data_IF_672123939018
#
_entry.id   IF_672123939018
#
_cell.length_a   1.000
_cell.length_b   1.000
_cell.length_c   1.000
_cell.angle_alpha   90.00
_cell.angle_beta   90.00
_cell.angle_gamma   90.00
#
_symmetry.space_group_name_H-M   'P 1'
#
loop_
_entity.id
_entity.type
_entity.pdbx_description
1 polymer ?
#
# COMPACT_ATOMS: atom_id res chain seq x y z
N UNK A 1 7.99 14.66 -25.21
CA UNK A 1 8.52 14.00 -23.95
C UNK A 1 10.44 14.29 -23.77
N UNK A 2 9.87 14.23 -22.57
CA UNK A 2 11.31 14.83 -21.97
C UNK A 2 12.43 13.26 -22.03
N UNK A 3 13.27 13.46 -21.40
CA UNK A 3 14.77 12.53 -21.37
C UNK A 3 14.55 11.91 -20.05
N UNK A 4 14.20 12.41 -19.25
CA UNK A 4 13.83 11.27 -18.03
C UNK A 4 12.43 10.91 -18.14
N UNK A 5 11.48 10.42 -18.88
CA UNK A 5 10.06 10.15 -19.25
C UNK A 5 10.72 8.83 -20.12
N UNK A 6 11.50 9.10 -21.38
CA UNK A 6 11.91 7.64 -22.06
C UNK A 6 12.69 7.12 -20.98
N UNK A 7 13.35 7.41 -20.34
CA UNK A 7 14.01 6.41 -19.30
C UNK A 7 13.63 5.41 -18.50
N UNK A 8 11.91 6.60 -17.97
CA UNK A 8 10.97 5.72 -16.62
C UNK A 8 10.12 4.38 -17.57
N UNK A 9 9.65 4.88 -18.84
CA UNK A 9 9.22 3.78 -20.02
C UNK A 9 10.28 2.90 -20.56
N UNK A 10 10.96 2.57 -20.68
CA UNK A 10 11.77 1.50 -20.69
C UNK A 10 12.37 1.26 -19.46
N UNK A 11 12.34 1.54 -18.41
CA UNK A 11 12.21 1.01 -17.05
C UNK A 11 11.24 0.13 -16.70
N UNK A 12 9.98 0.69 -16.87
CA UNK A 12 8.20 0.15 -17.09
C UNK A 12 8.51 -1.02 -17.80
N UNK A 13 9.22 -1.44 -19.29
CA UNK A 13 8.67 -1.78 -20.36
C UNK A 13 9.87 -2.96 -19.75
N UNK A 14 10.79 -3.11 -19.46
CA UNK A 14 11.69 -3.86 -18.63
C UNK A 14 11.32 -4.64 -17.25
N UNK A 15 10.35 -4.34 -16.72
CA UNK A 15 9.82 -5.21 -15.37
C UNK A 15 8.82 -5.42 -15.84
N UNK A 16 7.88 -4.82 -17.28
CA UNK A 16 6.56 -5.38 -17.41
C UNK A 16 7.04 -6.41 -18.25
N UNK A 17 7.87 -6.46 -19.80
CA UNK A 17 7.74 -7.52 -20.83
C UNK A 17 8.80 -8.58 -20.67
N UNK A 18 9.88 -7.57 -19.81
CA UNK A 18 10.83 -8.80 -19.80
C UNK A 18 11.42 -9.58 -18.20
N UNK A 19 10.77 -9.16 -17.21
CA UNK A 19 10.18 -9.81 -15.92
C UNK A 19 8.91 -10.21 -15.49
N UNK A 20 8.11 -9.36 -16.58
CA UNK A 20 6.77 -9.97 -16.47
C UNK A 20 5.72 -9.68 -15.27
N UNK A 21 4.59 -10.44 -14.90
CA UNK A 21 4.17 -10.15 -13.65
C UNK A 21 4.76 -10.58 -11.95
N UNK A 22 4.49 -9.98 -11.20
CA UNK A 22 5.56 -10.11 -9.91
C UNK A 22 4.81 -10.49 -8.67
N UNK A 23 4.09 -11.61 -8.70
CA UNK A 23 3.89 -12.07 -7.68
C UNK A 23 4.40 -12.54 -6.31
N UNK A 24 3.98 -11.55 -5.20
CA UNK A 24 4.24 -12.10 -3.94
C UNK A 24 5.08 -13.01 -3.71
N UNK A 25 6.48 -12.87 -2.92
CA UNK A 25 7.14 -14.23 -3.18
C UNK A 25 7.79 -14.90 -4.38
N UNK A 26 7.68 -14.56 -5.43
CA UNK A 26 7.83 -15.58 -6.20
C UNK A 26 9.57 -15.18 -6.56
N UNK A 27 9.45 -16.20 -7.99
CA UNK A 27 11.01 -15.26 -8.63
C UNK A 27 11.35 -14.28 -9.26
N UNK A 28 10.07 -13.80 -10.09
CA UNK A 28 10.00 -12.67 -10.59
C UNK A 28 9.67 -11.50 -9.39
N UNK A 29 9.37 -11.50 -8.15
CA UNK A 29 9.23 -10.06 -7.42
C UNK A 29 11.29 -9.96 -7.19
N UNK A 30 11.54 -11.05 -7.01
CA UNK A 30 13.33 -11.47 -6.55
C UNK A 30 13.85 -10.93 -7.55
N UNK A 31 13.89 -10.95 -8.96
CA UNK A 31 14.23 -10.49 -10.01
C UNK A 31 14.13 -8.93 -10.63
N UNK A 32 13.29 -8.48 -10.15
CA UNK A 32 12.51 -6.76 -9.87
C UNK A 32 13.44 -6.25 -8.80
N UNK A 33 13.58 -6.98 -7.54
CA UNK A 33 14.76 -6.58 -6.52
C UNK A 33 15.80 -6.19 -7.30
N UNK A 34 16.86 -7.24 -7.89
CA UNK A 34 17.82 -7.76 -8.22
C UNK A 34 17.86 -6.32 -9.20
N UNK A 35 16.87 -6.10 -10.45
CA UNK A 35 16.82 -4.95 -11.67
C UNK A 35 17.10 -3.66 -10.41
N UNK A 36 16.34 -3.42 -9.81
CA UNK A 36 16.33 -2.30 -8.25
C UNK A 36 17.84 -2.21 -8.18
N UNK A 37 18.14 -3.16 -7.48
CA UNK A 37 19.66 -3.60 -6.92
C UNK A 37 21.18 -2.79 -8.26
N UNK A 38 21.03 -3.22 -9.17
CA UNK A 38 21.44 -3.22 -10.07
C UNK A 38 21.65 -1.24 -10.73
N UNK A 39 20.54 -1.55 -11.00
CA UNK A 39 19.75 0.44 -11.54
C UNK A 39 20.54 1.17 -10.39
N UNK A 40 20.71 1.10 -8.98
CA UNK A 40 21.11 1.61 -8.13
C UNK A 40 22.98 1.78 -7.71
N UNK A 41 23.31 0.41 -7.10
CA UNK A 41 24.61 0.16 -7.63
C UNK A 41 25.76 0.87 -7.94
N UNK A 42 25.29 1.38 -9.21
CA UNK A 42 26.10 2.55 -10.52
C UNK A 42 26.13 4.33 -9.94
N UNK A 43 25.80 4.10 -8.73
CA UNK A 43 24.96 5.80 -8.31
C UNK A 43 26.06 6.17 -7.32
N UNK A 44 27.15 7.47 -7.57
CA UNK A 44 28.17 7.72 -6.74
C UNK A 44 27.36 8.25 -5.49
N UNK A 45 26.32 8.58 -5.54
CA UNK A 45 25.74 9.36 -3.99
C UNK A 45 24.71 8.20 -3.46
N UNK A 46 24.63 7.18 -3.96
CA UNK A 46 23.63 6.55 -2.96
C UNK A 46 23.97 5.14 -2.44
N UNK A 47 24.01 5.23 -1.13
CA UNK A 47 23.86 3.74 -0.25
C UNK A 47 23.05 2.87 -0.27
N UNK A 48 22.81 1.87 -1.24
CA UNK A 48 21.82 0.81 -0.62
C UNK A 48 22.09 -0.07 -0.09
N UNK A 49 21.12 -0.38 0.71
CA UNK A 49 20.53 -1.54 1.81
C UNK A 49 19.60 -2.58 1.92
N UNK A 50 19.83 -3.57 1.85
CA UNK A 50 18.49 -4.61 1.64
C UNK A 50 18.08 -5.06 3.11
N UNK A 51 16.88 -5.20 3.66
CA UNK A 51 16.29 -5.55 4.29
C UNK A 51 15.36 -6.65 3.90
N UNK A 52 15.44 -7.34 4.30
CA UNK A 52 14.95 -9.20 4.03
C UNK A 52 13.81 -9.14 5.58
N UNK A 53 12.87 -10.11 5.31
CA UNK A 53 11.84 -10.48 6.09
C UNK A 53 11.15 -11.58 5.35
N UNK A 54 9.92 -12.13 6.24
CA UNK A 54 9.40 -13.22 5.80
C UNK A 54 7.73 -12.99 6.06
N UNK A 55 6.90 -13.86 4.75
CA UNK A 55 5.76 -13.41 4.40
C UNK A 55 4.57 -14.53 4.28
N UNK A 56 3.50 -14.73 4.32
CA UNK A 56 3.14 -15.53 3.98
C UNK A 56 2.52 -15.08 2.08
N UNK A 57 2.39 -16.07 1.36
CA UNK A 57 2.59 -15.59 -0.21
C UNK A 57 0.87 -15.22 -0.34
N UNK A 58 0.22 -15.20 0.24
CA UNK A 58 -1.15 -15.15 0.09
C UNK A 58 -2.51 -14.56 0.21
N UNK A 59 -3.60 -13.06 -0.37
CA UNK A 59 -3.96 -12.64 1.12
C UNK A 59 -5.00 -13.63 1.44
N UNK A 60 -5.21 -14.49 0.79
CA UNK A 60 -6.44 -15.43 1.22
C UNK A 60 -5.87 -15.99 2.47
N UNK A 61 -4.42 -16.88 2.47
CA UNK A 61 -4.13 -17.53 3.31
C UNK A 61 -4.28 -16.52 4.56
N UNK A 62 -4.05 -15.27 4.75
CA UNK A 62 -3.66 -14.33 5.49
C UNK A 62 -4.91 -13.77 6.21
N UNK A 63 -5.93 -13.40 5.50
CA UNK A 63 -7.04 -13.13 6.04
C UNK A 63 -8.59 -14.23 5.92
N UNK A 64 -8.31 -14.93 5.07
CA UNK A 64 -9.16 -15.97 5.49
C UNK A 64 -9.41 -16.96 6.38
N UNK A 65 -8.66 -17.45 7.38
CA UNK A 65 -8.91 -18.03 8.55
C UNK A 65 -9.24 -17.09 9.87
N UNK A 66 -9.53 -15.34 9.27
CA UNK A 66 -10.24 -14.72 10.20
C UNK A 66 -11.50 -15.14 10.02
N UNK A 67 -12.19 -15.29 8.85
CA UNK A 67 -13.66 -15.45 8.70
C UNK A 67 -14.08 -16.74 8.86
N UNK A 68 -13.10 -17.95 8.88
CA UNK A 68 -13.07 -18.99 9.94
C UNK A 68 -13.13 -19.36 11.06
N UNK A 69 -12.33 -18.77 11.68
CA UNK A 69 -12.65 -18.42 13.13
C UNK A 69 -13.82 -17.76 13.88
N UNK A 70 -14.24 -16.54 13.02
CA UNK A 70 -14.98 -15.80 13.16
C UNK A 70 -16.05 -16.53 13.16
N UNK A 71 -16.56 -17.49 12.52
CA UNK A 71 -17.44 -18.52 12.12
C UNK A 71 -17.79 -19.69 13.09
N UNK A 72 -16.64 -20.46 13.69
CA UNK A 72 -16.81 -21.30 14.55
C UNK A 72 -17.24 -20.61 16.08
N UNK A 73 -16.57 -19.15 15.99
CA UNK A 73 -16.82 -18.08 17.58
C UNK A 73 -18.08 -17.90 17.34
N UNK A 74 -18.96 -17.76 16.33
CA UNK A 74 -20.35 -17.36 16.52
C UNK A 74 -21.20 -18.90 17.02
N UNK A 75 -20.84 -19.47 16.13
CA UNK A 75 -21.50 -20.96 16.53
C UNK A 75 -21.46 -21.55 18.32
N UNK A 76 -20.10 -21.27 18.47
CA UNK A 76 -20.07 -21.94 19.94
C UNK A 76 -20.20 -20.81 20.64
N UNK A 77 -20.40 -19.43 20.11
CA UNK A 77 -21.26 -18.16 21.24
C UNK A 77 -23.01 -18.59 21.15
N UNK A 78 -23.48 -19.58 20.45
CA UNK A 78 -24.53 -19.53 20.04
C UNK A 78 -24.98 -21.01 21.07
N UNK A 79 -23.93 -21.81 21.64
CA UNK A 79 -24.10 -22.63 22.85
C UNK A 79 -24.66 -22.33 23.91
N UNK A 80 -25.81 -23.12 24.94
CA UNK A 80 -26.15 -22.78 26.24
C UNK A 80 -24.89 -23.05 26.98
N UNK A 81 -24.31 -23.70 27.04
CA UNK A 81 -23.12 -24.02 28.32
C UNK A 81 -22.33 -22.71 28.22
N UNK A 82 -22.01 -21.92 29.38
CA UNK A 82 -21.79 -21.09 29.77
C UNK A 82 -19.72 -20.83 28.93
N UNK A 83 -19.12 -21.35 29.41
CA UNK A 83 -17.76 -21.95 28.75
C UNK A 83 -17.79 -22.40 26.98
N UNK A 84 -18.50 -22.52 26.48
CA UNK A 84 -18.43 -22.65 25.05
C UNK A 84 -18.76 -21.34 24.48
N UNK A 85 -19.32 -20.14 25.19
CA UNK A 85 -19.91 -19.18 24.93
C UNK A 85 -19.06 -18.47 24.93
N UNK A 86 -18.26 -18.07 26.04
CA UNK A 86 -17.12 -17.23 26.47
C UNK A 86 -15.96 -17.60 25.28
N UNK A 87 -15.54 -19.04 24.89
CA UNK A 87 -14.53 -19.52 24.00
C UNK A 87 -15.50 -18.68 22.65
N UNK A 88 -16.61 -19.14 22.18
CA UNK A 88 -16.69 -18.40 21.37
C UNK A 88 -16.62 -16.74 21.03
N UNK A 89 -16.75 -16.03 21.71
CA UNK A 89 -16.57 -14.78 22.06
C UNK A 89 -15.02 -14.25 21.81
N UNK A 90 -14.51 -14.86 22.70
CA UNK A 90 -13.00 -14.88 22.57
C UNK A 90 -12.54 -15.21 20.98
N UNK A 91 -12.17 -16.48 20.25
CA UNK A 91 -12.57 -16.64 18.84
C UNK A 91 -13.16 -15.71 17.98
N UNK A 92 -13.84 -14.72 17.90
CA UNK A 92 -14.87 -13.40 17.86
C UNK A 92 -13.27 -12.80 18.00
N UNK A 93 -12.87 -12.65 19.29
CA UNK A 93 -12.37 -11.39 19.20
C UNK A 93 -10.47 -11.32 18.65
N UNK A 94 -10.42 -12.89 18.84
CA UNK A 94 -8.71 -13.04 18.09
C UNK A 94 -8.90 -12.48 16.22
N UNK A 95 -10.03 -13.23 16.07
CA UNK A 95 -10.72 -12.99 14.43
C UNK A 95 -10.51 -11.58 14.12
N UNK A 96 -11.11 -10.65 15.13
CA UNK A 96 -11.47 -9.85 14.56
C UNK A 96 -10.01 -8.43 14.37
N UNK A 97 -9.29 -8.92 15.83
CA UNK A 97 -7.82 -8.51 16.10
C UNK A 97 -6.87 -8.56 15.25
N UNK A 98 -6.98 -10.10 14.34
CA UNK A 98 -5.86 -10.61 13.41
C UNK A 98 -6.37 -10.19 11.66
N UNK A 99 -7.53 -10.01 11.70
CA UNK A 99 -8.18 -8.96 10.63
C UNK A 99 -7.74 -7.63 10.76
N UNK A 100 -7.72 -7.12 11.38
CA UNK A 100 -7.30 -5.86 11.55
C UNK A 100 -5.67 -5.39 11.95
N UNK A 101 -4.94 -6.62 12.32
CA UNK A 101 -3.59 -6.67 12.13
C UNK A 101 -2.57 -6.73 10.80
N UNK A 102 -3.71 -7.47 9.87
CA UNK A 102 -3.25 -7.67 8.78
C UNK A 102 -3.77 -6.57 7.84
N UNK A 103 -4.20 -5.87 8.21
CA UNK A 103 -4.90 -4.57 7.21
C UNK A 103 -3.94 -3.40 7.88
N UNK A 104 -3.41 -3.77 8.52
CA UNK A 104 -1.92 -2.53 8.89
C UNK A 104 -0.88 -2.88 8.51
N UNK A 105 -0.84 -4.07 8.32
CA UNK A 105 0.30 -4.69 7.53
C UNK A 105 0.97 -5.50 8.60
N UNK A 106 0.78 -5.76 9.75
CA UNK A 106 1.44 -6.84 10.70
C UNK A 106 0.74 -8.48 10.47
N UNK A 107 1.30 -9.49 11.05
CA UNK A 107 1.13 -10.49 11.30
C UNK A 107 -0.10 -10.97 11.86
N UNK A 108 -0.95 -11.56 11.51
CA UNK A 108 -1.57 -12.48 12.66
C UNK A 108 -1.21 -13.63 13.08
N UNK A 109 -1.80 -14.22 14.47
CA UNK A 109 -1.23 -14.78 15.17
C UNK A 109 -1.27 -16.56 14.66
N UNK A 110 -2.07 -16.64 13.23
CA UNK A 110 -1.97 -18.03 12.56
C UNK A 110 -1.46 -18.16 11.35
N UNK A 111 -0.51 -16.77 11.06
CA UNK A 111 0.53 -17.06 10.10
C UNK A 111 2.00 -17.52 10.37
N UNK A 112 2.06 -17.55 12.16
CA UNK A 112 3.31 -18.02 12.15
C UNK A 112 3.28 -20.05 12.36
N UNK A 113 2.13 -20.33 11.78
CA UNK A 113 2.11 -21.97 11.13
C UNK A 113 1.81 -22.17 9.98
N UNK A 114 2.03 -21.06 8.67
CA UNK A 114 1.90 -21.18 7.62
C UNK A 114 3.22 -21.27 7.17
N UNK A 115 3.49 -21.85 5.58
CA UNK A 115 4.47 -21.57 4.90
C UNK A 115 5.01 -20.12 4.84
N UNK A 116 6.40 -19.77 5.10
CA UNK A 116 6.35 -18.49 4.82
C UNK A 116 7.80 -18.49 3.92
N UNK A 117 8.05 -17.26 3.12
CA UNK A 117 9.08 -17.56 2.34
C UNK A 117 9.95 -16.07 2.87
N UNK A 118 10.68 -15.80 1.83
CA UNK A 118 11.67 -14.89 2.65
C UNK A 118 11.30 -13.50 0.86
N UNK A 119 11.21 -12.37 1.49
CA UNK A 119 11.24 -10.87 0.85
C UNK A 119 12.29 -10.14 1.01
N UNK A 120 12.27 -9.01 0.36
CA UNK A 120 13.04 -7.79 0.50
C UNK A 120 12.23 -6.74 0.46
N UNK A 121 12.75 -5.50 1.06
CA UNK A 121 12.83 -4.48 0.55
C UNK A 121 14.38 -4.02 0.40
N UNK A 122 14.30 -2.82 -0.52
CA UNK A 122 15.62 -1.82 -1.37
C UNK A 122 15.36 -0.78 -0.44
N UNK A 123 16.38 -0.54 0.48
CA UNK A 123 16.55 1.66 0.78
C UNK A 123 17.58 1.92 0.10
N UNK A 124 17.37 2.74 -0.91
CA UNK A 124 18.75 3.52 -1.52
C UNK A 124 18.21 5.37 -0.55
N UNK A 125 19.49 5.12 0.07
CA UNK A 125 19.84 6.70 0.57
C UNK A 125 20.71 7.25 -0.33
N UNK A 126 20.44 8.73 0.18
CA UNK A 126 20.92 9.98 -0.74
C UNK A 126 20.98 11.22 0.43
N UNK A 127 22.51 11.37 0.37
CA UNK A 127 23.04 12.06 1.40
C UNK A 127 22.74 13.72 0.82
N UNK A 128 22.10 14.66 1.80
CA UNK A 128 22.16 15.99 1.69
C UNK A 128 23.88 16.79 1.04
N UNK A 129 23.77 17.76 0.45
CA UNK A 129 24.99 18.59 0.46
C UNK A 129 25.29 19.08 1.18
N UNK A 130 24.71 19.80 2.52
CA UNK A 130 25.11 20.15 3.48
C UNK A 130 24.22 19.64 4.59
N UNK A 131 23.99 20.66 5.95
CA UNK A 131 23.50 20.31 6.61
C UNK A 131 22.45 19.77 6.88
N UNK A 132 21.98 18.34 7.52
CA UNK A 132 20.68 17.73 7.50
C UNK A 132 19.65 18.46 8.03
N UNK A 133 18.57 18.92 7.37
CA UNK A 133 17.27 19.69 8.45
C UNK A 133 16.06 18.49 7.96
N UNK A 134 15.92 17.60 6.61
CA UNK A 134 14.82 17.44 6.69
C UNK A 134 15.35 15.52 6.04
N UNK A 135 14.15 14.95 6.28
CA UNK A 135 14.35 13.69 5.80
C UNK A 135 12.71 13.15 5.07
N UNK A 136 12.90 12.96 3.27
CA UNK A 136 11.87 12.27 2.83
C UNK A 136 12.09 11.04 2.59
N UNK A 137 11.19 10.20 2.88
CA UNK A 137 11.23 8.65 2.40
C UNK A 137 9.94 8.58 1.16
N UNK A 138 10.67 7.97 0.05
CA UNK A 138 9.19 7.81 -0.96
C UNK A 138 9.62 6.62 -1.04
N UNK A 139 7.86 5.89 -1.22
CA UNK A 139 8.03 4.24 -1.35
C UNK A 139 7.23 3.90 -2.40
N UNK A 140 7.78 3.02 -3.11
CA UNK A 140 7.16 2.06 -4.31
C UNK A 140 7.26 0.73 -3.94
N UNK A 141 5.67 -0.23 -4.13
CA UNK A 141 5.82 -1.26 -4.22
C UNK A 141 6.43 -2.16 -5.31
N UNK A 142 7.09 -3.23 -5.27
CA UNK A 142 7.84 -3.99 -6.44
C UNK A 142 6.87 -4.93 -6.65
N UNK A 143 6.01 -6.01 -6.06
CA UNK A 143 5.00 -6.80 -6.18
C UNK A 143 3.61 -6.43 -7.21
N UNK A 144 3.05 -7.13 -7.58
CA UNK A 144 1.63 -7.09 -8.77
C UNK A 144 0.87 -8.07 -7.52
N UNK A 145 -0.65 -6.77 -7.80
CA UNK A 145 -1.55 -7.63 -7.18
C UNK A 145 -2.00 -8.79 -8.42
N UNK A 146 -3.33 -9.35 -7.81
CA UNK A 146 -4.25 -9.74 -8.42
C UNK A 146 -5.38 -9.08 -9.33
N UNK A 147 -5.83 -9.62 -10.59
CA UNK A 147 -6.80 -9.27 -11.25
C UNK A 147 -8.02 -9.52 -10.12
N UNK A 148 -8.56 -8.81 -9.26
CA UNK A 148 -9.97 -8.89 -8.71
C UNK A 148 -11.15 -8.83 -9.15
N UNK A 149 -12.21 -8.88 -8.69
CA UNK A 149 -13.96 -8.81 -9.16
C UNK A 149 -14.12 -7.48 -8.76
N UNK A 150 -13.12 -6.25 -7.59
CA UNK A 150 -13.24 -5.47 -7.27
C UNK A 150 -12.54 -4.53 -8.33
N UNK A 151 -11.92 -5.01 -9.17
CA UNK A 151 -11.34 -4.11 -10.50
C UNK A 151 -12.31 -3.77 -11.54
N UNK A 152 -13.48 -4.99 -11.48
CA UNK A 152 -15.03 -4.66 -12.56
C UNK A 152 -15.59 -3.21 -12.18
N UNK A 153 -15.64 -2.69 -13.32
CA UNK A 153 -16.46 -1.31 -12.98
C UNK A 153 -17.99 -1.44 -12.65
N UNK A 154 -18.30 -2.22 -12.68
CA UNK A 154 -19.96 -2.93 -12.45
C UNK A 154 -19.95 -3.32 -10.87
N UNK A 155 -18.88 -4.08 -10.23
CA UNK A 155 -18.50 -5.07 -9.47
C UNK A 155 -17.97 -3.76 -7.96
N UNK A 156 -17.13 -3.01 -8.43
CA UNK A 156 -16.12 -2.08 -7.46
C UNK A 156 -16.87 -1.37 -6.20
N UNK A 157 -17.29 -0.57 -6.49
CA UNK A 157 -18.25 -0.16 -5.64
C UNK A 157 -19.12 -0.92 -4.43
N UNK A 158 -19.67 -2.06 -5.09
CA UNK A 158 -20.10 -3.45 -4.00
C UNK A 158 -19.57 -3.54 -3.37
N UNK A 159 -18.13 -3.74 -3.63
CA UNK A 159 -17.40 -4.86 -2.76
C UNK A 159 -16.22 -3.79 -1.91
N UNK A 160 -15.07 -2.84 -2.91
CA UNK A 160 -14.22 -2.00 -2.00
C UNK A 160 -14.90 -1.52 -0.90
N UNK A 161 -16.42 -0.44 -0.48
CA UNK A 161 -16.73 -0.08 0.65
C UNK A 161 -17.60 -1.28 1.35
N UNK A 162 -18.38 -2.37 1.28
CA UNK A 162 -18.64 -3.11 2.17
C UNK A 162 -17.74 -4.16 3.19
N UNK A 163 -16.20 -4.52 2.35
CA UNK A 163 -15.87 -5.41 2.88
C UNK A 163 -14.88 -4.92 4.23
N UNK A 164 -15.01 -3.61 4.49
CA UNK A 164 -14.87 -3.15 5.45
C UNK A 164 -15.85 -2.88 6.53
N UNK A 165 -16.84 -2.97 6.63
CA UNK A 165 -17.98 -2.85 7.38
C UNK A 165 -18.74 -4.16 7.54
N UNK A 166 -18.27 -5.16 6.46
CA UNK A 166 -18.89 -6.44 6.91
C UNK A 166 -17.79 -7.30 8.18
N UNK A 167 -16.55 -6.73 7.94
CA UNK A 167 -15.62 -7.16 9.15
C UNK A 167 -16.05 -6.29 10.73
N UNK A 168 -16.57 -5.26 10.55
CA UNK A 168 -16.92 -4.22 11.74
C UNK A 168 -18.56 -5.12 12.65
N UNK A 169 -18.74 -5.10 11.19
CA UNK A 169 -20.53 -6.11 11.26
C UNK A 169 -20.17 -7.72 12.10
N UNK A 170 -18.95 -7.85 11.83
CA UNK A 170 -18.54 -9.28 12.22
C UNK A 170 -18.32 -9.46 14.01
N UNK A 171 -17.84 -8.29 14.40
CA UNK A 171 -17.46 -7.98 15.49
C UNK A 171 -18.45 -7.97 16.24
N UNK A 172 -19.71 -6.92 15.84
CA UNK A 172 -20.47 -6.50 16.65
C UNK A 172 -21.61 -7.70 16.79
N UNK A 173 -21.55 -8.18 15.71
CA UNK A 173 -22.37 -9.62 15.51
C UNK A 173 -21.88 -10.54 16.35
N UNK A 174 -20.64 -10.62 17.22
CA UNK A 174 -20.42 -11.76 18.12
C UNK A 174 -21.00 -11.19 19.61
N UNK A 175 -20.67 -9.78 20.00
CA UNK A 175 -21.08 -9.61 21.03
C UNK A 175 -22.65 -9.16 21.06
N UNK A 176 -23.08 -8.77 20.56
CA UNK A 176 -25.17 -8.19 20.04
C UNK A 176 -25.60 -9.16 20.42
N UNK A 177 -25.78 -10.56 19.14
CA UNK A 177 -26.60 -11.36 19.58
C UNK A 177 -26.11 -12.75 20.54
N UNK A 178 -25.22 -12.44 21.16
CA UNK A 178 -24.80 -13.65 22.29
C UNK A 178 -25.37 -13.07 23.52
N UNK A 179 -25.58 -11.98 23.78
CA UNK A 179 -26.52 -11.01 24.78
C UNK A 179 -28.03 -11.43 24.70
N UNK A 180 -28.46 -10.66 23.54
CA UNK A 180 -29.69 -11.15 22.98
C UNK A 180 -30.34 -12.24 22.99
N UNK A 181 -29.81 -13.53 22.90
CA UNK A 181 -30.27 -14.96 22.33
C UNK A 181 -31.04 -15.14 20.92
N UNK A 182 -30.11 -14.04 19.84
CA UNK A 182 -30.88 -14.55 18.45
C UNK A 182 -29.75 -15.95 17.79
N UNK A 183 -30.03 -16.61 18.47
CA UNK A 183 -28.84 -17.88 17.91
C UNK A 183 -29.21 -17.97 15.67
N UNK A 184 -30.66 -18.01 15.63
CA UNK A 184 -30.49 -17.91 14.27
C UNK A 184 -29.71 -17.02 13.48
N UNK A 185 -29.63 -15.94 13.91
CA UNK A 185 -29.17 -14.60 13.05
C UNK A 185 -27.36 -14.88 13.44
N UNK A 186 -26.73 -15.19 14.28
CA UNK A 186 -25.86 -16.04 14.59
C UNK A 186 -25.38 -16.60 13.72
N UNK A 187 -26.02 -17.76 13.33
CA UNK A 187 -25.82 -19.01 12.01
C UNK A 187 -25.93 -18.06 10.60
N UNK A 188 -26.66 -17.17 10.14
CA UNK A 188 -26.89 -16.46 9.33
C UNK A 188 -25.23 -15.80 9.25
N UNK A 189 -25.00 -15.11 10.12
CA UNK A 189 -23.40 -14.78 10.12
C UNK A 189 -22.13 -14.97 10.40
N UNK A 190 -22.34 -16.60 10.91
CA UNK A 190 -21.46 -17.59 10.37
C UNK A 190 -20.84 -18.22 8.99
N UNK A 191 -22.61 -18.27 8.51
CA UNK A 191 -22.86 -18.44 6.76
C UNK A 191 -21.88 -17.46 6.32
N UNK A 192 -22.58 -16.33 6.22
CA UNK A 192 -21.57 -15.57 5.87
C UNK A 192 -20.08 -15.52 6.25
N UNK A 193 -19.57 -15.37 7.05
CA UNK A 193 -18.14 -15.40 7.72
C UNK A 193 -17.74 -16.65 6.84
N UNK A 194 -18.65 -17.64 6.29
CA UNK A 194 -17.48 -18.61 5.95
C UNK A 194 -17.35 -18.31 3.95
N UNK A 195 -18.81 -18.46 4.02
CA UNK A 195 -18.77 -17.21 2.16
C UNK A 195 -17.93 -16.49 2.05
N UNK A 196 -17.78 -15.67 3.06
CA UNK A 196 -16.38 -14.67 2.58
C UNK A 196 -15.30 -15.01 2.65
N UNK A 197 -14.66 -15.93 3.22
CA UNK A 197 -13.51 -16.88 3.28
C UNK A 197 -13.33 -17.53 2.16
N UNK A 198 -14.62 -18.03 1.51
CA UNK A 198 -14.39 -19.02 0.57
C UNK A 198 -14.40 -17.98 -0.87
N UNK A 199 -15.03 -17.08 -0.80
CA UNK A 199 -14.81 -15.79 -2.09
C UNK A 199 -13.74 -15.36 -2.33
N UNK A 200 -12.50 -15.13 -1.01
CA UNK A 200 -11.31 -14.31 -0.56
C UNK A 200 -10.71 -15.66 -1.54
N UNK A 201 -10.61 -16.80 -1.10
CA UNK A 201 -9.99 -18.29 -1.86
C UNK A 201 -10.56 -18.05 -3.40
N UNK A 202 -11.51 -17.91 -3.75
CA UNK A 202 -11.68 -17.91 -4.95
C UNK A 202 -11.20 -16.42 -6.11
N UNK A 203 -11.77 -15.45 -5.33
CA UNK A 203 -10.92 -14.39 -5.67
C UNK A 203 -9.42 -14.65 -6.46
N UNK A 204 -8.68 -14.82 -5.08
CA UNK A 204 -6.99 -15.73 -5.04
C UNK A 204 -6.63 -16.52 -6.33
N UNK A 205 -7.77 -17.31 -7.17
CA UNK A 205 -7.74 -17.88 -8.09
C UNK A 205 -7.55 -17.35 -9.62
N UNK A 206 -8.01 -15.94 -9.22
CA UNK A 206 -7.72 -15.32 -10.75
C UNK A 206 -5.92 -15.08 -11.22
N UNK A 207 -5.88 -14.78 -12.46
CA UNK A 207 -4.91 -13.94 -12.63
C UNK A 207 -4.20 -13.12 -11.91
N UNK A 208 -2.64 -13.11 -12.16
CA UNK A 208 -1.89 -11.75 -11.58
C UNK A 208 -1.84 -10.17 -12.58
N UNK A 209 -2.52 -9.48 -12.11
CA UNK A 209 -2.08 -8.14 -12.97
C UNK A 209 -0.99 -7.62 -13.73
N UNK A 210 -0.64 -7.48 -14.80
CA UNK A 210 0.38 -7.43 -15.48
C UNK A 210 1.58 -5.84 -14.65
N UNK A 211 0.53 -4.93 -14.47
CA UNK A 211 1.40 -4.21 -13.15
C UNK A 211 1.88 -3.48 -13.96
N UNK A 212 2.14 -2.16 -15.13
CA UNK A 212 2.41 -1.50 -15.24
C UNK A 212 2.25 -0.22 -15.23
N UNK A 213 0.62 0.01 -14.49
CA UNK A 213 0.74 1.79 -14.02
C UNK A 213 1.15 0.98 -12.74
N UNK A 214 0.10 -0.14 -11.97
CA UNK A 214 0.54 -0.57 -10.73
C UNK A 214 1.79 -1.50 -10.18
N UNK A 215 3.05 -1.72 -9.90
CA UNK A 215 3.18 -0.46 -9.38
C UNK A 215 4.81 -0.05 -10.46
N UNK A 216 5.13 -0.56 -11.70
CA UNK A 216 6.16 -0.65 -12.41
C UNK A 216 6.37 0.81 -12.42
N UNK A 217 5.67 1.92 -12.63
CA UNK A 217 5.55 3.19 -12.66
C UNK A 217 6.17 3.53 -11.86
N UNK A 218 5.29 3.65 -10.35
CA UNK A 218 6.29 3.78 -9.26
C UNK A 218 7.60 3.84 -9.13
N UNK A 219 7.78 2.11 -9.43
CA UNK A 219 9.41 1.30 -9.33
C UNK A 219 9.94 2.41 -10.17
N UNK A 220 10.06 2.96 -11.30
CA UNK A 220 10.62 3.17 -12.43
C UNK A 220 10.99 4.67 -12.47
N UNK A 221 10.39 5.45 -12.03
CA UNK A 221 9.76 6.84 -11.69
C UNK A 221 10.96 7.11 -10.31
N UNK A 222 11.13 6.35 -9.22
CA UNK A 222 11.79 6.51 -8.20
C UNK A 222 13.36 5.89 -8.71
N UNK A 223 13.70 4.96 -9.53
CA UNK A 223 14.88 4.81 -10.15
C UNK A 223 15.10 5.74 -10.82
N UNK A 224 14.53 6.70 -11.54
CA UNK A 224 14.92 7.89 -12.05
C UNK A 224 15.31 8.94 -11.52
N UNK A 225 14.36 9.39 -10.53
CA UNK A 225 14.71 10.22 -9.18
C UNK A 225 15.91 10.02 -8.46
N UNK A 226 15.69 8.93 -8.08
CA UNK A 226 17.45 8.25 -7.31
C UNK A 226 18.10 8.81 -8.21
N UNK A 227 18.64 8.52 -9.44
CA UNK A 227 19.86 9.18 -10.83
C UNK A 227 19.77 10.39 -10.35
N UNK A 228 18.58 11.13 -10.48
CA UNK A 228 18.76 12.69 -10.35
C UNK A 228 19.08 12.99 -9.16
N UNK A 229 19.15 12.75 -7.89
CA UNK A 229 19.33 13.20 -6.75
C UNK A 229 20.70 12.76 -6.68
N UNK A 230 21.55 11.61 -7.30
CA UNK A 230 23.14 10.84 -7.23
C UNK A 230 23.32 11.93 -7.79
N UNK A 231 23.03 12.91 -9.12
CA UNK A 231 24.17 13.67 -9.55
C UNK A 231 24.02 14.93 -9.02
N UNK A 232 22.39 15.42 -9.06
CA UNK A 232 21.96 16.29 -8.17
C UNK A 232 21.49 16.91 -6.90
N UNK A 233 22.28 16.23 -5.55
CA UNK A 233 21.52 15.92 -4.27
C UNK A 233 21.23 17.81 -3.67
N UNK A 234 20.22 17.29 -3.16
CA UNK A 234 19.38 18.77 -2.25
C UNK A 234 20.25 18.98 -1.23
N UNK A 235 20.03 20.40 -0.97
CA UNK A 235 21.36 20.95 -0.46
C UNK A 235 21.04 20.40 1.22
N UNK A 236 19.63 20.32 1.77
CA UNK A 236 19.61 20.44 3.15
C UNK A 236 18.38 18.95 3.65
N UNK A 237 18.17 18.55 2.60
CA UNK A 237 16.70 17.31 2.37
C UNK A 237 18.36 15.70 2.18
N UNK A 238 17.82 14.46 3.14
CA UNK A 238 18.25 13.39 2.88
C UNK A 238 16.87 12.71 2.43
N UNK A 239 17.22 12.11 1.11
CA UNK A 239 16.12 11.30 0.49
C UNK A 239 16.60 10.07 0.51
N UNK A 240 15.80 9.17 1.37
CA UNK A 240 15.27 7.61 1.13
C UNK A 240 14.21 7.47 0.07
N UNK A 241 14.67 6.46 -0.63
CA UNK A 241 13.87 5.90 -1.43
C UNK A 241 13.73 4.08 -1.20
N UNK A 242 12.40 3.67 -0.77
CA UNK A 242 12.43 2.38 -0.31
C UNK A 242 11.24 1.44 -1.45
N UNK A 243 11.71 0.40 -1.74
CA UNK A 243 11.19 -0.46 -2.73
C UNK A 243 10.80 -1.53 -1.89
N UNK A 244 9.19 -1.47 -1.64
CA UNK A 244 9.18 -2.75 -0.72
C UNK A 244 8.17 -3.81 -1.28
N UNK A 245 8.49 -5.07 -1.05
CA UNK A 245 8.20 -6.45 -1.39
C UNK A 245 6.88 -6.90 -1.05
N UNK A 246 5.98 -7.19 -1.07
CA UNK A 246 4.73 -8.17 -0.52
C UNK A 246 3.97 -6.88 -0.43
N UNK A 247 3.76 -6.10 -0.97
CA UNK A 247 2.93 -4.81 -0.64
C UNK A 247 1.13 -5.32 -0.71
N UNK A 248 1.03 -6.29 -1.51
CA UNK A 248 -0.25 -6.44 -2.03
C UNK A 248 -1.32 -7.66 -0.97
N UNK A 249 -0.09 -7.51 -0.16
CA UNK A 249 -0.37 -8.74 0.98
C UNK A 249 -0.76 -7.79 2.51
N UNK A 250 -1.36 -6.65 1.55
CA UNK A 250 -1.56 -5.63 2.82
C UNK A 250 -0.75 -4.78 3.47
N UNK A 251 0.26 -4.57 2.61
CA UNK A 251 1.41 -3.68 2.92
C UNK A 251 2.36 -4.51 3.95
N UNK A 252 2.97 -5.66 3.63
CA UNK A 252 3.67 -6.24 4.76
C UNK A 252 4.87 -5.57 4.38
N UNK A 253 5.69 -5.68 3.20
CA UNK A 253 7.01 -5.26 3.33
C UNK A 253 7.02 -3.90 3.76
N UNK A 254 6.08 -2.49 3.48
CA UNK A 254 6.04 -1.49 4.07
C UNK A 254 5.82 -1.34 5.56
N UNK A 255 5.35 -2.32 5.89
CA UNK A 255 5.20 -2.31 7.77
C UNK A 255 6.71 -3.57 8.45
N UNK A 256 7.49 -3.79 7.88
CA UNK A 256 8.34 -4.00 8.17
C UNK A 256 9.58 -2.80 7.93
N UNK A 257 9.39 -2.06 6.85
CA UNK A 257 10.26 -0.75 7.14
C UNK A 257 9.86 -0.41 7.81
N UNK A 258 8.56 0.32 8.29
CA UNK A 258 8.03 1.15 9.33
C UNK A 258 8.72 0.46 10.79
N UNK A 259 8.49 -1.02 11.14
CA UNK A 259 9.18 -1.75 12.08
C UNK A 259 10.50 -1.11 12.22
N UNK A 260 11.31 -1.24 11.18
CA UNK A 260 12.71 -1.19 11.89
C UNK A 260 13.19 0.38 11.92
N UNK A 261 12.55 0.76 10.77
CA UNK A 261 12.99 2.48 10.30
C UNK A 261 12.17 3.49 10.89
N UNK A 262 10.91 3.09 11.42
CA UNK A 262 10.18 4.47 11.69
C UNK A 262 10.21 5.34 12.75
N UNK A 263 10.81 4.49 13.95
CA UNK A 263 11.09 5.35 14.77
C UNK A 263 12.21 6.12 14.61
N UNK A 264 13.52 5.92 14.21
CA UNK A 264 14.93 6.34 13.67
C UNK A 264 14.25 7.54 12.51
N UNK A 265 13.12 7.35 12.02
CA UNK A 265 12.86 8.67 11.03
C UNK A 265 11.16 9.21 10.96
N UNK A 266 11.02 8.82 12.36
CA UNK A 266 9.74 9.31 12.72
C UNK A 266 9.11 10.61 11.90
N UNK A 267 10.57 12.21 12.13
CA UNK A 267 10.15 12.88 11.37
C UNK A 267 10.13 13.34 10.15
N UNK A 268 10.52 12.00 9.55
CA UNK A 268 10.46 12.07 8.01
C UNK A 268 8.84 12.25 7.55
N UNK A 269 9.02 12.89 6.06
CA UNK A 269 7.60 12.63 4.80
C UNK A 269 7.86 11.77 4.28
N UNK A 270 6.59 10.81 4.35
CA UNK A 270 6.71 9.61 3.51
C UNK A 270 5.93 9.88 2.70
N UNK A 271 5.94 10.20 1.25
CA UNK A 271 5.29 9.59 0.11
C UNK A 271 5.29 8.21 -0.56
N UNK A 272 4.44 7.81 -0.59
CA UNK A 272 3.61 6.49 -1.65
C UNK A 272 3.66 6.90 -2.48
N UNK A 273 4.48 6.53 -3.62
CA UNK A 273 4.33 6.68 -5.08
C UNK A 273 3.77 5.24 -5.65
N UNK A 274 1.77 5.68 -5.88
CA UNK A 274 1.44 4.26 -6.38
C UNK A 274 0.61 4.90 -7.53
N UNK A 275 1.04 3.94 -8.65
CA UNK A 275 -0.16 3.70 -10.10
C UNK A 275 0.05 5.37 -10.24
N UNK A 276 1.12 5.64 -10.71
CA UNK A 276 1.25 7.38 -10.89
C UNK A 276 1.54 7.27 -12.46
N UNK A 277 1.32 6.06 -13.60
CA UNK A 277 1.62 5.85 -14.99
C UNK A 277 0.35 5.99 -15.44
N UNK A 278 -0.79 6.31 -15.06
CA UNK A 278 -1.70 7.07 -16.15
C UNK A 278 -2.89 7.53 -15.39
N UNK A 279 -3.88 8.29 -16.08
CA UNK A 279 -4.77 8.76 -15.08
C UNK A 279 -4.39 10.21 -14.62
N UNK A 280 -5.39 11.10 -13.94
CA UNK A 280 -5.06 12.41 -13.34
C UNK A 280 -4.06 12.34 -12.30
N UNK A 281 -3.31 13.12 -11.85
CA UNK A 281 -2.28 12.71 -11.25
C UNK A 281 -3.43 13.83 -9.30
N UNK A 282 -3.03 12.88 -7.85
CA UNK A 282 -3.71 13.58 -7.27
C UNK A 282 -2.97 13.10 -5.95
N UNK A 283 -3.20 13.48 -4.61
CA UNK A 283 -2.76 13.01 -3.68
C UNK A 283 -4.00 12.45 -2.72
N UNK A 284 -4.07 11.31 -1.94
CA UNK A 284 -5.24 10.11 -0.69
C UNK A 284 -5.48 11.29 0.15
N UNK A 285 -6.75 12.05 0.14
CA UNK A 285 -6.76 12.85 0.84
C UNK A 285 -7.86 11.84 2.89
N UNK A 286 -9.07 11.49 1.66
CA UNK A 286 -9.58 10.13 2.56
C UNK A 286 -10.09 9.09 2.02
N UNK A 287 -9.34 7.86 2.63
CA UNK A 287 -9.65 7.03 2.07
C UNK A 287 -10.99 5.57 2.39
N UNK A 288 -11.53 5.17 1.62
CA UNK A 288 -12.27 4.19 1.84
C UNK A 288 -12.23 3.26 3.81
N UNK A 289 -13.45 3.34 4.26
CA UNK A 289 -13.72 2.76 5.44
C UNK A 289 -12.51 3.61 6.66
N UNK A 290 -12.22 5.29 6.44
CA UNK A 290 -11.60 6.02 7.37
C UNK A 290 -12.64 6.69 8.17
N UNK A 291 -14.02 5.86 8.46
CA UNK A 291 -15.22 6.95 8.74
C UNK A 291 -14.49 7.21 10.65
N UNK A 292 -13.35 7.07 10.91
CA UNK A 292 -13.25 7.11 12.52
C UNK A 292 -11.71 8.35 12.75
N UNK A 293 -10.49 8.02 11.91
CA UNK A 293 -9.63 8.95 11.87
C UNK A 293 -9.80 9.57 10.23
N UNK A 294 -9.95 10.54 10.03
CA UNK A 294 -9.71 11.84 9.34
C UNK A 294 -8.73 12.29 10.06
N UNK A 295 -7.32 11.71 9.58
CA UNK A 295 -5.95 12.04 9.97
C UNK A 295 -5.64 12.98 8.53
N UNK A 296 -5.92 14.26 8.73
CA UNK A 296 -4.44 15.13 7.63
C UNK A 296 -3.47 15.13 7.88
N UNK A 297 -2.27 14.14 7.66
CA UNK A 297 -1.06 14.36 7.76
C UNK A 297 -0.30 16.00 7.15
N UNK A 298 0.54 16.06 8.42
CA UNK A 298 1.28 17.73 7.77
C UNK A 298 1.61 17.72 6.57
N UNK A 299 2.28 16.47 5.64
CA UNK A 299 2.83 16.52 4.53
C UNK A 299 1.56 16.95 3.73
N UNK A 300 0.06 16.63 3.60
CA UNK A 300 -0.79 17.09 2.89
C UNK A 300 -0.93 18.75 2.92
N UNK A 301 -0.48 19.48 3.67
CA UNK A 301 -0.67 20.82 3.33
C UNK A 301 0.78 21.08 2.46
N UNK A 302 2.00 20.69 2.27
CA UNK A 302 2.86 20.90 1.43
C UNK A 302 2.69 20.24 0.12
N UNK A 303 1.87 19.45 0.12
CA UNK A 303 1.62 19.13 -1.16
C UNK A 303 -0.06 20.17 -1.86
N UNK A 304 -0.34 20.58 -0.97
CA UNK A 304 -1.23 21.67 -0.97
C UNK A 304 -0.62 22.99 -1.78
N UNK A 305 0.04 23.37 -0.69
CA UNK A 305 1.19 24.80 -1.67
C UNK A 305 2.04 24.37 -2.49
N UNK A 306 2.74 23.53 -2.66
CA UNK A 306 3.48 22.87 -4.04
C UNK A 306 2.17 23.26 -5.33
N UNK A 307 1.15 22.41 -4.92
CA UNK A 307 0.18 22.20 -6.18
C UNK A 307 -0.71 23.78 -6.57
N UNK A 308 -0.46 24.91 -5.62
CA UNK A 308 -0.83 26.07 -5.76
C UNK A 308 -0.25 26.68 -6.21
N UNK A 309 1.21 26.35 -5.86
CA UNK A 309 2.52 27.42 -6.62
C UNK A 309 2.53 26.73 -8.36
N UNK A 310 2.12 25.36 -8.71
CA UNK A 310 2.67 25.04 -9.83
C UNK A 310 0.86 24.27 -10.42
N UNK A 311 0.13 24.95 -10.70
CA UNK A 311 -1.68 24.98 -10.94
C UNK A 311 -1.83 24.08 -12.26
N UNK A 312 -0.20 24.97 -13.45
CA UNK A 312 -0.11 23.65 -14.42
C UNK A 312 -0.22 22.42 -14.29
N UNK A 313 0.46 21.43 -13.09
CA UNK A 313 0.15 20.28 -12.82
C UNK A 313 -1.12 19.17 -12.89
N UNK A 314 -2.13 20.48 -12.08
CA UNK A 314 -3.31 19.96 -12.07
C UNK A 314 -3.82 19.19 -11.20
N UNK A 315 -2.66 18.97 -10.00
CA UNK A 315 -2.50 17.88 -9.20
C UNK A 315 -3.05 18.28 -7.89
N UNK A 316 -4.23 17.36 -7.12
CA UNK A 316 -5.04 17.87 -6.18
C UNK A 316 -5.16 17.01 -5.44
N UNK A 317 -5.50 17.24 -3.80
CA UNK A 317 -6.07 16.13 -2.50
C UNK A 317 -7.64 15.21 -3.42
N UNK A 318 -7.72 14.36 -3.23
CA UNK A 318 -8.44 13.62 -3.74
C UNK A 318 -9.08 12.23 -2.53
N UNK A 319 -10.55 12.01 -2.32
CA UNK A 319 -10.79 11.22 -1.32
C UNK A 319 -11.15 9.90 -2.31
N UNK A 320 -10.66 9.20 -2.81
CA UNK A 320 -10.52 7.32 -3.12
C UNK A 320 -10.94 6.32 -2.38
N UNK A 321 -12.01 5.87 -2.96
CA UNK A 321 -12.90 4.62 -3.08
C UNK A 321 -11.70 3.25 -2.25
N UNK A 322 -10.92 3.31 -2.21
CA UNK A 322 -9.78 2.24 -1.98
C UNK A 322 -9.36 2.02 -0.75
N UNK A 323 -8.41 1.09 -0.49
CA UNK A 323 -7.70 1.09 1.64
C UNK A 323 -6.83 2.01 0.76
N UNK A 324 -5.92 2.95 1.58
CA UNK A 324 -5.31 3.77 1.65
C UNK A 324 -3.73 2.95 1.83
N UNK A 325 -2.99 3.24 0.29
CA UNK A 325 -2.18 2.61 0.55
C UNK A 325 -0.76 3.06 1.68
N UNK A 326 -1.11 3.90 2.42
CA UNK A 326 0.06 4.45 3.39
C UNK A 326 -0.54 3.74 4.53
N UNK A 327 -1.41 3.30 4.92
CA UNK A 327 -2.22 2.67 5.85
C UNK A 327 -1.34 2.03 7.33
N UNK A 328 0.12 1.26 6.47
CA UNK A 328 0.79 0.84 7.22
C UNK A 328 2.07 1.42 8.08
N UNK A 329 1.56 2.66 6.82
CA UNK A 329 3.04 3.79 7.87
C UNK A 329 2.14 4.56 8.77
N UNK A 330 0.72 4.71 8.41
CA UNK A 330 -0.42 6.03 9.29
C UNK A 330 -0.37 5.38 10.69
N UNK A 331 -0.47 3.93 10.88
CA UNK A 331 -1.08 3.25 11.94
C UNK A 331 -0.12 3.43 12.46
N UNK A 332 1.22 3.67 12.27
CA UNK A 332 2.45 4.09 13.41
C UNK A 332 2.79 5.45 13.51
N UNK A 333 1.54 6.26 13.54
CA UNK A 333 1.42 8.02 13.27
C UNK A 333 2.94 8.20 12.41
N UNK A 334 3.29 7.70 11.37
CA UNK A 334 4.30 8.46 10.71
C UNK A 334 3.49 9.64 9.40
N UNK A 335 4.35 10.04 8.79
CA UNK A 335 3.70 11.34 8.16
C UNK A 335 3.21 11.43 6.80
N UNK A 336 2.71 10.32 6.91
CA UNK A 336 3.17 9.63 5.28
C UNK A 336 1.24 10.05 4.28
N UNK A 337 1.74 10.07 3.40
CA UNK A 337 0.56 10.39 1.92
C UNK A 337 1.13 9.71 0.85
N UNK A 338 -0.21 9.08 0.12
CA UNK A 338 0.02 8.20 -1.06
C UNK A 338 -0.54 9.22 -2.17
N UNK A 339 0.39 9.54 -3.49
CA UNK A 339 0.27 10.07 -4.26
C UNK A 339 -0.07 8.98 -5.48
N UNK A 340 -1.09 9.23 -6.42
CA UNK A 340 -1.68 8.31 -7.15
C UNK A 340 -2.32 9.10 -8.61
N UNK A 341 -2.37 8.22 -9.74
CA UNK A 341 -2.96 8.27 -10.69
C UNK A 341 -4.07 8.16 -10.94
N UNK A 342 -5.52 8.58 -11.19
CA UNK A 342 -6.92 8.40 -10.88
C UNK A 342 -7.37 8.59 -12.12
N UNK A 343 -8.57 7.48 -12.34
CA UNK A 343 -9.13 7.76 -13.95
C UNK A 343 -10.70 8.57 -12.70
N UNK A 344 -10.61 10.40 -13.13
CA UNK A 344 -11.77 10.92 -12.91
C UNK A 344 -13.08 10.65 -12.71
N UNK A 345 -13.95 9.77 -13.86
CA UNK A 345 -15.17 9.60 -14.26
C UNK A 345 -15.14 8.49 -13.16
N UNK A 346 -14.24 7.96 -12.39
CA UNK A 346 -14.72 6.22 -11.62
C UNK A 346 -14.39 6.71 -10.50
N UNK A 347 -13.77 7.77 -10.20
CA UNK A 347 -12.81 7.74 -8.58
C UNK A 347 -12.16 6.77 -7.76
N UNK A 348 -11.41 5.95 -8.43
CA UNK A 348 -10.36 5.16 -9.05
C UNK A 348 -8.96 5.55 -9.14
N UNK A 349 -8.07 4.32 -8.72
CA UNK A 349 -6.85 4.45 -9.18
C UNK A 349 -6.80 4.26 -10.70
N UNK A 350 -5.95 5.14 -11.86
CA UNK A 350 -6.24 4.08 -13.04
C UNK A 350 -6.19 2.51 -13.46
N UNK A 351 -6.88 1.64 -14.26
CA UNK A 351 -6.34 0.36 -14.26
C UNK A 351 -6.71 -0.10 -13.20
N UNK A 352 -6.80 0.22 -11.79
CA UNK A 352 -7.20 -0.56 -10.90
C UNK A 352 -7.48 -1.82 -10.72
N UNK A 353 -6.58 -2.65 -9.95
CA UNK A 353 -6.78 -4.15 -10.19
C UNK A 353 -7.20 -4.61 -11.27
N UNK A 354 -6.97 -4.17 -12.32
CA UNK A 354 -7.88 -4.59 -13.96
C UNK A 354 -6.06 -5.48 -14.86
N UNK A 355 -6.48 -6.63 -15.33
CA UNK A 355 -6.16 -7.14 -16.34
C UNK A 355 -5.70 -6.58 -17.79
N UNK A 356 -6.14 -5.17 -17.83
CA UNK A 356 -6.07 -3.71 -18.52
C UNK A 356 -4.77 -2.76 -17.97
N UNK A 357 -3.62 -3.42 -16.36
CA UNK A 357 -2.93 -2.38 -16.12
C UNK A 357 -1.45 -2.83 -17.33
N UNK A 358 -1.58 -2.51 -18.15
CA UNK A 358 -0.41 -3.03 -19.33
C UNK A 358 0.55 -2.20 -19.70
N UNK A 359 1.64 -2.10 -20.60
CA UNK A 359 2.43 -1.17 -20.73
C UNK A 359 1.90 0.11 -21.87
N UNK A 360 0.76 -0.82 -22.60
CA UNK A 360 0.04 0.68 -23.67
C UNK A 360 -0.63 1.05 -22.96
N UNK A 361 -1.03 1.23 -21.89
CA UNK A 361 -2.16 1.84 -21.42
C UNK A 361 -1.21 3.35 -20.37
N UNK A 362 -0.15 3.26 -20.43
CA UNK A 362 0.60 4.18 -19.82
C UNK A 362 0.88 5.09 -20.25
N UNK A 363 0.23 6.47 -19.86
CA UNK A 363 0.33 7.83 -20.34
C UNK A 363 1.39 8.92 -19.75
N UNK A 364 2.74 8.68 -21.29
CA UNK A 364 3.75 9.84 -20.81
C UNK A 364 3.76 11.15 -19.85
N UNK A 365 2.12 11.67 -20.48
CA UNK A 365 2.02 12.87 -19.69
C UNK A 365 1.75 12.79 -18.32
N UNK A 366 1.20 11.92 -18.03
CA UNK A 366 1.00 12.03 -16.27
C UNK A 366 2.50 11.49 -15.91
N UNK A 367 3.09 10.57 -16.42
CA UNK A 367 4.84 10.30 -15.94
C UNK A 367 5.35 11.60 -16.06
N UNK A 368 5.30 12.62 -16.82
CA UNK A 368 5.84 13.83 -17.23
C UNK A 368 5.34 14.65 -15.73
N UNK A 369 4.03 14.34 -15.72
CA UNK A 369 3.53 15.64 -14.45
C UNK A 369 4.05 15.10 -13.01
N UNK A 370 4.18 13.63 -12.73
CA UNK A 370 4.33 12.67 -11.39
C UNK A 370 5.75 13.70 -11.44
N UNK A 371 6.98 13.06 -12.62
CA UNK A 371 7.98 13.69 -12.55
C UNK A 371 8.54 15.01 -11.84
N UNK A 372 7.24 15.98 -12.77
CA UNK A 372 7.45 17.55 -12.10
C UNK A 372 7.19 17.74 -11.13
N UNK A 373 5.70 17.10 -10.79
CA UNK A 373 5.15 17.49 -8.81
C UNK A 373 6.14 16.66 -7.88
N UNK A 374 6.48 15.62 -7.40
CA UNK A 374 7.98 15.33 -6.84
C UNK A 374 8.81 15.67 -6.94
N UNK A 375 9.54 16.36 -7.69
CA UNK A 375 10.33 17.25 -7.60
C UNK A 375 10.35 18.58 -6.93
N UNK A 376 9.16 19.09 -6.99
CA UNK A 376 8.98 20.37 -6.48
C UNK A 376 8.55 20.32 -4.94
N UNK A 377 7.72 19.49 -4.92
CA UNK A 377 7.52 18.63 -3.52
C UNK A 377 9.00 18.77 -2.92
N UNK A 378 10.13 17.94 -3.60
CA UNK A 378 11.50 17.87 -2.83
C UNK A 378 11.80 18.91 -2.58
N UNK A 379 12.36 19.82 -3.50
CA UNK A 379 12.96 21.24 -3.77
C UNK A 379 11.61 22.06 -2.58
N UNK A 380 10.51 22.08 -2.77
CA UNK A 380 10.04 23.02 -1.37
C UNK A 380 10.18 22.70 -0.43
N UNK A 381 9.92 21.34 0.46
CA UNK A 381 10.89 20.37 1.72
C UNK A 381 11.94 21.02 1.74
N UNK A 382 13.32 21.15 1.08
CA UNK A 382 14.25 21.40 1.03
C UNK A 382 15.01 22.96 1.42
N UNK A 383 13.78 23.86 0.96
CA UNK A 383 13.75 25.33 1.26
C UNK A 383 13.33 25.55 2.92
N UNK A 384 12.76 24.82 3.21
CA UNK A 384 12.04 24.85 4.17
C UNK A 384 13.27 25.45 5.39
N UNK A 385 12.76 26.15 6.52
CA UNK A 385 13.81 26.27 7.70
C UNK A 385 13.15 25.31 8.70
N UNK A 386 13.86 24.73 9.94
CA UNK A 386 13.65 24.46 10.60
C UNK A 386 13.16 25.40 11.85
N UNK A 387 11.95 25.77 12.35
CA UNK A 387 12.09 27.15 13.25
C UNK A 387 12.73 26.18 14.86
N UNK A 388 13.65 27.54 14.95
CA UNK A 388 14.82 27.13 16.17
C UNK A 388 13.97 26.49 17.12
N UNK A 389 13.93 25.57 17.96
CA UNK A 389 13.35 24.40 18.97
C UNK A 389 13.32 25.65 19.89
N UNK A 390 12.08 25.80 20.61
CA UNK A 390 12.11 27.06 21.43
C UNK A 390 11.87 25.71 22.79
#
# INVERSE_FOLDING_TARGET
>A
MSLPVKQIIADINHICETIGVRPPLSQEEYETVQFVQERLQGLERVSVSEQPFYSVGRMAARLGPSGLISALGLLLASNRRRWLRLLGLSLGGIAAWGANQIQHGHEAIWETVMPQRRSHNIVARIAPQKTLRHRVVLVARLDTDIVRLSGLPQWRTLFARPASNLEKLNIWASFIPATLGWSWLRRILAMAAITQSALLVADEAGPFVPGANANASGVALLLRLAQELSDHPLHHTEVLIAYTGCDSLGGRGMAELANEYGHAWRNAKWLVVESVGAGELCWLTDPAGATLHRFQPPLADRLTRVAATQPELGVMGRPLAIPDPARPLKSRQLNAVAVMGYARAEAFPAYWQSANDTVQHIDSATLEKTWWFLQAVLKHIDRETIPDAK
#
